data_IF_280371296959
#
_entry.id   IF_280371296959
#
_cell.length_a   1.000
_cell.length_b   1.000
_cell.length_c   1.000
_cell.angle_alpha   90.00
_cell.angle_beta   90.00
_cell.angle_gamma   90.00
#
_symmetry.space_group_name_H-M   'P 1'
#
loop_
_entity.id
_entity.type
_entity.pdbx_description
1 polymer ?
#
# COMPACT_ATOMS: atom_id res chain seq x y z
N UNK A 1 -15.75 5.93 -3.86
CA UNK A 1 -15.14 5.51 -4.83
C UNK A 1 -14.20 4.88 -4.73
N UNK A 2 -14.11 3.18 -5.12
CA UNK A 2 -12.79 2.50 -5.37
C UNK A 2 -11.71 3.27 -5.74
N UNK A 3 -10.73 2.81 -4.86
CA UNK A 3 -9.04 3.88 -5.42
C UNK A 3 -7.90 2.84 -5.11
N UNK A 4 -7.40 3.23 -6.35
CA UNK A 4 -5.96 2.98 -6.23
C UNK A 4 -5.01 3.69 -5.66
N UNK A 5 -4.04 2.69 -5.38
CA UNK A 5 -3.31 2.93 -4.05
C UNK A 5 -1.65 2.66 -4.22
N UNK A 6 -0.66 3.53 -4.27
CA UNK A 6 0.86 3.29 -3.87
C UNK A 6 1.13 3.58 -2.75
N UNK A 7 2.05 2.15 -2.21
CA UNK A 7 2.38 2.21 -0.80
C UNK A 7 3.94 2.34 -0.86
N UNK A 8 4.38 3.35 0.08
CA UNK A 8 6.03 3.37 0.32
C UNK A 8 6.33 3.53 1.60
N UNK A 9 7.18 3.78 2.16
CA UNK A 9 7.92 3.63 3.97
C UNK A 9 8.70 5.05 3.85
N UNK A 10 8.74 5.11 5.08
CA UNK A 10 8.92 6.63 5.20
C UNK A 10 10.36 5.98 5.50
N UNK A 11 11.33 5.32 6.05
CA UNK A 11 12.34 4.90 5.79
C UNK A 11 12.82 3.47 5.87
N UNK A 12 13.85 2.63 5.23
CA UNK A 12 14.27 1.54 5.50
C UNK A 12 14.19 0.73 6.77
N UNK A 13 14.20 1.23 8.04
CA UNK A 13 13.53 0.90 9.12
C UNK A 13 12.26 0.72 9.38
N UNK A 14 10.97 1.37 9.01
CA UNK A 14 10.16 1.43 9.14
C UNK A 14 9.77 0.30 8.02
N UNK A 15 10.11 -0.10 6.71
CA UNK A 15 10.11 -1.07 6.04
C UNK A 15 10.22 -2.73 6.67
N UNK A 16 11.69 -2.47 7.00
CA UNK A 16 11.78 -3.76 7.79
C UNK A 16 11.34 -3.95 8.90
N UNK A 17 10.30 -2.88 9.53
CA UNK A 17 9.48 -3.42 10.59
C UNK A 17 7.94 -3.60 10.50
N UNK A 18 7.45 -3.25 8.88
CA UNK A 18 5.94 -2.89 9.28
C UNK A 18 5.83 -3.73 7.43
N UNK A 19 6.46 -3.85 6.74
CA UNK A 19 6.24 -4.82 5.28
C UNK A 19 5.45 -6.31 5.67
N UNK A 20 5.57 -6.70 6.31
CA UNK A 20 5.29 -8.10 6.83
C UNK A 20 3.28 -7.90 7.45
N UNK A 21 3.12 -6.67 8.05
CA UNK A 21 2.28 -6.15 8.20
C UNK A 21 1.07 -5.79 7.08
N UNK A 22 2.29 -4.62 6.05
CA UNK A 22 0.99 -4.44 5.29
C UNK A 22 1.21 -5.50 4.43
N UNK A 23 1.62 -6.42 3.72
CA UNK A 23 1.60 -7.80 3.46
C UNK A 23 0.00 -8.27 3.64
N UNK A 24 0.08 -8.24 4.72
CA UNK A 24 -0.45 -8.92 5.60
C UNK A 24 -2.33 -8.52 5.76
N UNK A 25 -2.36 -7.11 5.77
CA UNK A 25 -3.42 -6.46 5.87
C UNK A 25 -3.62 -6.33 4.13
N UNK A 26 -3.03 -6.29 2.82
CA UNK A 26 -3.27 -6.36 1.78
C UNK A 26 -3.87 -7.69 1.44
N UNK A 27 -3.23 -9.07 2.02
CA UNK A 27 -3.56 -10.11 1.28
C UNK A 27 -5.41 -10.30 2.36
N UNK A 28 -5.43 -9.73 3.15
CA UNK A 28 -6.78 -9.82 3.80
C UNK A 28 -7.83 -9.10 3.08
N UNK A 29 -7.30 -8.07 2.22
CA UNK A 29 -8.87 -7.22 2.07
C UNK A 29 -8.62 -7.46 0.16
N UNK A 30 -7.67 -8.01 -0.19
CA UNK A 30 -7.64 -8.45 -2.12
C UNK A 30 -7.59 -9.90 -2.63
N UNK A 31 -7.14 -10.77 -1.24
CA UNK A 31 -6.69 -11.91 -1.21
C UNK A 31 -5.74 -12.59 -2.14
N UNK A 32 -4.76 -11.39 -2.26
CA UNK A 32 -2.77 -11.67 -3.01
C UNK A 32 -2.03 -11.17 -2.20
N UNK A 33 -0.79 -11.43 -2.28
CA UNK A 33 0.33 -10.93 -1.68
C UNK A 33 1.23 -10.52 -3.02
N UNK A 34 1.13 -10.45 -4.28
CA UNK A 34 1.69 -10.33 -5.54
C UNK A 34 1.40 -9.20 -6.09
N UNK A 35 2.04 -8.31 -5.57
CA UNK A 35 1.63 -6.99 -5.90
C UNK A 35 2.80 -6.34 -7.02
N UNK A 36 2.74 -5.32 -7.77
CA UNK A 36 3.89 -5.31 -8.59
C UNK A 36 4.29 -4.19 -7.58
N UNK A 37 5.85 -4.29 -8.02
CA UNK A 37 7.01 -3.38 -7.01
C UNK A 37 7.86 -3.03 -7.41
N UNK A 38 8.53 -1.43 -7.33
CA UNK A 38 9.98 -1.46 -7.78
C UNK A 38 11.44 -2.13 -7.20
N UNK A 39 11.90 -2.06 -7.91
CA UNK A 39 13.52 -2.66 -7.48
C UNK A 39 14.35 -1.57 -6.63
N UNK A 40 13.73 -0.61 -5.97
CA UNK A 40 14.20 -0.08 -4.81
C UNK A 40 13.91 -0.21 -3.49
N UNK A 41 14.81 0.15 -2.62
CA UNK A 41 14.85 -0.35 -1.09
C UNK A 41 14.67 1.01 -0.49
N UNK A 42 13.59 1.95 0.55
CA UNK A 42 12.41 0.52 0.55
C UNK A 42 11.82 0.36 -1.16
N UNK A 43 11.12 -0.55 -1.42
CA UNK A 43 10.09 -0.69 -2.62
C UNK A 43 9.21 0.12 -2.65
N UNK A 44 8.67 0.56 -3.94
CA UNK A 44 6.95 1.85 -3.71
C UNK A 44 6.25 0.08 -4.66
N UNK A 45 5.31 -0.12 -3.60
CA UNK A 45 4.18 -1.51 -3.95
C UNK A 45 3.26 -0.66 -4.59
N UNK A 46 2.62 -0.93 -5.91
CA UNK A 46 1.44 -0.60 -6.49
C UNK A 46 0.14 -1.65 -6.13
N UNK A 47 -0.80 -1.09 -5.18
CA UNK A 47 -2.49 -1.87 -5.63
C UNK A 47 -3.18 -1.81 -6.43
N UNK A 48 -3.02 -2.75 -7.24
CA UNK A 48 -4.16 -2.70 -8.79
C UNK A 48 -5.46 -2.91 -8.50
N UNK A 49 -5.57 -3.36 -7.38
CA UNK A 49 -7.06 -4.04 -6.61
C UNK A 49 -7.59 -2.40 -6.09
N UNK A 50 -9.02 -2.52 -5.67
CA UNK A 50 -9.85 -1.37 -5.85
C UNK A 50 -10.32 -1.58 -4.30
N UNK A 51 -9.97 -0.39 -3.72
CA UNK A 51 -10.25 -0.26 -2.56
C UNK A 51 -10.70 0.53 -2.03
N UNK A 52 -11.79 0.48 -0.73
CA UNK A 52 -12.45 1.15 -0.39
C UNK A 52 -11.36 2.02 1.10
N UNK A 53 -12.20 3.76 1.04
CA UNK A 53 -11.22 4.79 1.96
C UNK A 53 -11.10 4.40 3.34
N UNK A 54 -11.93 3.03 4.04
CA UNK A 54 -11.81 2.41 5.15
C UNK A 54 -10.67 1.54 5.44
N UNK A 55 -10.68 0.82 4.01
CA UNK A 55 -9.33 -0.23 4.06
C UNK A 55 -7.81 0.80 3.54
N UNK A 56 -8.54 2.03 2.63
CA UNK A 56 -6.57 2.48 2.79
C UNK A 56 -6.63 3.45 4.44
N UNK A 57 -7.44 3.49 4.45
CA UNK A 57 -6.74 3.90 6.14
C UNK A 57 -6.14 3.22 7.11
N UNK A 58 -6.69 2.18 6.93
CA UNK A 58 -5.96 0.68 7.55
C UNK A 58 -4.88 0.54 7.38
N UNK A 59 -4.38 0.45 5.97
CA UNK A 59 -3.41 0.38 5.69
C UNK A 59 -1.51 2.02 6.28
N UNK A 60 -2.76 2.98 5.56
CA UNK A 60 -2.26 4.43 5.90
C UNK A 60 -1.78 4.53 7.78
N UNK A 61 -2.48 4.16 8.69
CA UNK A 61 -2.27 3.61 10.20
C UNK A 61 -1.13 3.08 10.69
N UNK A 62 -0.70 1.89 9.90
CA UNK A 62 0.72 2.07 10.06
C UNK A 62 1.95 2.85 10.45
N UNK A 63 2.80 2.65 11.31
CA UNK A 63 4.01 3.10 11.58
C UNK A 63 4.87 3.54 10.03
N UNK A 64 5.20 4.09 9.92
CA UNK A 64 6.23 4.35 8.53
C UNK A 64 5.86 4.18 7.37
N UNK A 65 4.40 4.41 7.21
CA UNK A 65 3.56 3.56 5.87
C UNK A 65 3.74 4.99 5.27
N UNK A 66 3.61 4.86 4.08
CA UNK A 66 2.67 6.26 2.91
C UNK A 66 2.44 5.54 2.45
N UNK A 67 1.05 5.86 2.10
CA UNK A 67 -0.41 5.86 1.02
C UNK A 67 -0.46 6.78 -0.14
N UNK A 68 -0.09 6.41 -0.64
CA UNK A 68 -0.42 7.61 -1.90
C UNK A 68 -1.82 7.35 -2.75
N UNK A 69 -2.93 8.04 -2.82
CA UNK A 69 -4.28 7.64 -3.45
C UNK A 69 -4.21 7.79 -4.83
N UNK A 70 -4.37 7.28 -6.00
CA UNK A 70 -4.63 7.52 -7.34
C UNK A 70 -5.81 7.93 -7.31
N UNK A 71 -6.29 9.02 -7.38
CA UNK A 71 -7.36 9.64 -7.85
C UNK A 71 -7.20 9.41 -9.19
N UNK A 72 -7.88 8.87 -10.07
CA UNK A 72 -8.16 8.66 -11.38
C UNK A 72 -8.60 10.24 -11.53
N UNK A 73 -7.83 11.46 -12.39
CA UNK A 73 -7.56 12.49 -13.11
C UNK A 73 -8.73 11.85 -14.27
N UNK A 74 -10.02 12.22 -14.11
CA UNK A 74 -10.98 12.08 -15.09
C UNK A 74 -10.23 13.31 -15.85
N UNK A 75 -9.58 12.66 -17.12
CA UNK A 75 -9.42 13.37 -18.41
C UNK A 75 -10.42 13.33 -19.68
#
# INVERSE_FOLDING_TARGET
>A
MPKRISITFESFDAWQNTQEEVNSILRELTGTDDYPSTMSIPPLIMVTDELDEDDIERVRYLDGVIVDVEEDEDN
#
